data_IF_036696848853
#
_entry.id   IF_036696848853
#
_cell.length_a   1.000
_cell.length_b   1.000
_cell.length_c   1.000
_cell.angle_alpha   90.00
_cell.angle_beta   90.00
_cell.angle_gamma   90.00
#
_symmetry.space_group_name_H-M   'P 1'
#
loop_
_entity.id
_entity.type
_entity.pdbx_description
1 polymer ?
#
# COMPACT_ATOMS: atom_id res chain seq x y z
N UNK A 1 -9.86 -23.99 -9.81
CA UNK A 1 -10.80 -22.48 -9.41
C UNK A 1 -9.78 -21.39 -8.34
N UNK A 2 -9.29 -20.15 -8.37
CA UNK A 2 -9.27 -19.73 -7.43
C UNK A 2 -10.22 -19.42 -6.49
N UNK A 3 -10.34 -19.58 -5.18
CA UNK A 3 -11.20 -18.80 -4.57
C UNK A 3 -11.69 -17.65 -4.47
N UNK A 4 -12.93 -16.97 -4.55
CA UNK A 4 -13.60 -15.78 -3.73
C UNK A 4 -12.91 -15.45 -2.75
N UNK A 5 -12.27 -14.34 -2.60
CA UNK A 5 -11.57 -13.33 -1.53
C UNK A 5 -12.38 -11.92 -0.73
N UNK A 6 -11.74 -11.50 -0.03
CA UNK A 6 -12.68 -10.48 0.92
C UNK A 6 -11.94 -9.45 1.00
N UNK A 7 -12.42 -8.12 1.07
CA UNK A 7 -11.48 -7.02 1.23
C UNK A 7 -12.15 -6.39 3.03
N UNK A 8 -11.12 -6.29 3.82
CA UNK A 8 -11.81 -5.64 5.28
C UNK A 8 -10.32 -4.27 5.53
N UNK A 9 -11.07 -3.54 5.84
CA UNK A 9 -10.34 -2.18 6.08
C UNK A 9 -9.15 -1.63 5.41
N UNK A 10 -10.16 -0.98 4.10
CA UNK A 10 -9.26 -0.10 3.55
C UNK A 10 -8.66 0.93 4.43
N UNK A 11 -7.21 1.13 3.72
CA UNK A 11 -6.73 2.21 4.46
C UNK A 11 -6.35 2.82 3.28
N UNK A 12 -6.18 4.53 3.38
CA UNK A 12 -5.08 5.65 2.26
C UNK A 12 -4.53 6.49 3.15
N UNK A 13 -3.84 6.74 2.46
CA UNK A 13 -3.12 8.02 3.08
C UNK A 13 -2.36 8.61 1.96
N UNK A 14 -2.44 10.23 1.58
CA UNK A 14 -1.90 11.14 0.99
C UNK A 14 -1.92 12.47 1.93
N UNK A 15 -1.00 13.56 1.68
CA UNK A 15 -0.99 15.05 1.97
C UNK A 15 -2.70 15.17 2.14
N UNK A 16 -3.14 15.25 0.97
CA UNK A 16 -3.94 15.81 0.74
C UNK A 16 -5.23 14.85 0.90
N UNK A 17 -5.58 13.51 1.07
CA UNK A 17 -6.05 12.77 1.36
C UNK A 17 -6.11 12.04 2.84
N UNK A 18 -5.77 12.49 3.81
CA UNK A 18 -4.95 11.78 5.44
C UNK A 18 -5.29 10.67 6.05
N UNK A 19 -7.00 9.66 5.55
CA UNK A 19 -7.78 8.56 5.81
C UNK A 19 -8.39 8.25 4.39
N UNK A 20 -8.91 6.92 4.58
CA UNK A 20 -9.64 6.25 3.64
C UNK A 20 -11.24 6.68 3.75
N UNK A 21 -11.75 7.61 4.75
CA UNK A 21 -12.64 8.04 4.64
C UNK A 21 -12.78 9.48 3.77
N UNK A 22 -11.92 10.13 3.75
CA UNK A 22 -11.69 11.51 3.01
C UNK A 22 -11.67 10.90 1.56
N UNK A 23 -10.30 9.97 1.58
CA UNK A 23 -10.17 9.60 0.05
C UNK A 23 -11.09 9.34 -0.63
N UNK A 24 -12.09 7.97 -0.20
CA UNK A 24 -13.44 7.68 -0.31
C UNK A 24 -14.45 8.41 -0.76
N UNK A 25 -14.55 9.78 -0.19
CA UNK A 25 -15.73 11.00 -0.20
C UNK A 25 -14.96 11.68 -1.82
N UNK A 26 -13.75 12.07 -2.02
CA UNK A 26 -12.84 12.15 -3.08
C UNK A 26 -12.82 11.89 -4.15
N UNK A 27 -12.67 10.47 -4.00
CA UNK A 27 -12.68 9.32 -5.08
C UNK A 27 -14.51 9.10 -5.76
N UNK A 28 -15.38 9.47 -4.98
CA UNK A 28 -16.59 9.96 -5.07
C UNK A 28 -17.06 11.00 -5.39
N UNK A 29 -16.04 11.69 -5.60
CA UNK A 29 -17.09 13.33 -5.95
C UNK A 29 -17.29 14.00 -4.88
N UNK A 30 -17.51 13.58 -3.70
CA UNK A 30 -18.70 13.49 -2.99
C UNK A 30 -17.60 15.00 -1.76
N UNK A 31 -16.54 15.34 -1.98
CA UNK A 31 -15.72 16.22 -0.58
C UNK A 31 -14.58 16.65 -1.97
N UNK A 32 -14.48 17.54 -1.60
CA UNK A 32 -12.62 18.29 -1.96
C UNK A 32 -11.45 17.88 -1.22
N UNK A 33 -10.86 17.63 -1.85
CA UNK A 33 -9.48 17.62 -1.19
C UNK A 33 -9.17 17.85 0.24
N UNK A 34 -8.17 17.83 1.46
CA UNK A 34 -7.73 18.75 2.48
C UNK A 34 -7.19 19.78 2.41
N UNK A 35 -7.45 20.79 2.71
CA UNK A 35 -6.74 21.92 2.59
C UNK A 35 -6.92 22.70 3.74
N UNK A 36 -5.78 23.28 4.91
CA UNK A 36 -4.21 22.57 4.17
C UNK A 36 -4.17 21.25 4.17
N UNK A 37 -3.69 20.86 3.48
CA UNK A 37 -2.99 19.39 3.40
C UNK A 37 -2.15 18.37 4.92
N UNK A 38 -2.35 17.78 5.20
CA UNK A 38 -2.06 17.05 6.42
C UNK A 38 -0.64 16.62 6.66
N UNK A 39 0.32 16.73 7.47
CA UNK A 39 2.08 16.51 7.58
C UNK A 39 1.81 15.55 7.85
N UNK A 40 3.18 15.01 7.68
CA UNK A 40 3.43 13.46 7.57
C UNK A 40 3.00 12.64 8.96
N UNK A 41 2.74 11.44 9.11
CA UNK A 41 2.04 10.80 9.34
C UNK A 41 2.95 10.84 10.86
N UNK A 42 2.47 10.28 12.26
CA UNK A 42 3.85 9.88 13.59
C UNK A 42 2.81 9.15 14.17
N UNK A 43 3.30 7.00 13.55
CA UNK A 43 2.57 6.07 13.98
C UNK A 43 2.65 6.10 15.74
N UNK A 44 1.58 6.33 16.33
CA UNK A 44 1.78 5.88 17.36
C UNK A 44 2.00 5.29 18.28
N UNK A 45 2.50 3.47 17.22
CA UNK A 45 2.92 2.34 17.56
C UNK A 45 4.67 2.30 17.72
N UNK A 46 5.37 3.17 17.49
CA UNK A 46 6.11 3.30 17.37
C UNK A 46 6.58 3.74 18.97
N UNK A 47 7.78 3.19 19.93
CA UNK A 47 8.13 4.06 21.02
C UNK A 47 8.45 6.10 20.57
N UNK A 48 8.58 6.84 21.13
CA UNK A 48 8.72 8.27 20.75
C UNK A 48 10.64 7.80 20.40
N UNK A 49 11.42 7.47 20.42
CA UNK A 49 12.75 6.88 20.15
C UNK A 49 12.99 6.66 18.85
N UNK A 50 12.07 5.48 18.10
CA UNK A 50 12.14 4.81 17.13
C UNK A 50 11.56 5.84 15.98
N UNK A 51 10.28 6.63 16.57
CA UNK A 51 9.60 7.30 15.94
C UNK A 51 9.83 8.54 14.95
N UNK A 52 10.35 8.56 15.87
CA UNK A 52 11.67 10.23 15.70
C UNK A 52 12.83 10.17 14.47
N UNK A 53 12.87 8.73 14.30
CA UNK A 53 14.42 7.96 13.75
C UNK A 53 13.62 7.23 12.68
N UNK A 54 11.94 7.15 12.39
CA UNK A 54 11.93 6.23 11.37
C UNK A 54 11.85 7.35 9.72
N UNK A 55 12.12 6.69 8.66
CA UNK A 55 12.12 7.73 7.57
C UNK A 55 10.54 7.60 7.18
N UNK A 56 10.49 8.55 6.11
CA UNK A 56 9.16 8.98 5.19
C UNK A 56 8.15 7.49 5.15
N UNK A 57 9.06 6.44 4.87
CA UNK A 57 8.55 5.23 3.88
C UNK A 57 7.77 4.35 5.41
N UNK A 58 8.38 4.08 5.86
CA UNK A 58 8.55 3.89 7.38
C UNK A 58 6.86 4.71 8.00
N UNK A 59 7.00 5.80 8.26
CA UNK A 59 6.03 6.05 8.74
C UNK A 59 4.85 5.79 8.09
N UNK A 60 5.15 6.50 6.74
CA UNK A 60 3.58 6.13 6.14
C UNK A 60 3.17 4.48 5.94
N UNK A 61 4.20 3.45 5.72
CA UNK A 61 3.52 2.73 5.53
C UNK A 61 2.80 1.62 7.24
N UNK A 62 3.52 1.94 8.18
CA UNK A 62 2.72 1.65 9.53
C UNK A 62 1.39 2.66 9.62
N UNK A 63 1.18 3.64 9.42
CA UNK A 63 0.28 4.69 9.54
C UNK A 63 -1.62 3.52 8.96
N UNK A 64 -0.79 3.32 7.66
CA UNK A 64 -2.11 2.71 6.75
C UNK A 64 -2.01 1.39 6.86
N UNK A 65 -1.16 1.22 7.74
CA UNK A 65 -1.05 -0.74 8.20
C UNK A 65 -1.87 -0.66 9.11
N UNK A 66 -1.84 0.13 10.41
CA UNK A 66 -2.39 0.02 11.32
C UNK A 66 -4.13 0.63 11.71
N UNK A 67 -3.92 1.17 10.43
CA UNK A 67 -5.76 2.13 10.20
C UNK A 67 -5.96 0.64 9.75
N UNK A 68 -5.85 -0.03 8.74
CA UNK A 68 -6.55 -1.20 8.36
C UNK A 68 -6.52 -1.99 8.67
N UNK A 69 -5.67 -3.11 9.97
CA UNK A 69 -5.79 -3.24 10.82
C UNK A 69 -6.96 -3.36 11.99
N UNK A 70 -7.01 -2.30 12.03
CA UNK A 70 -8.27 -1.81 13.30
C UNK A 70 -9.34 -1.56 12.48
N UNK A 71 -9.49 -1.12 11.47
CA UNK A 71 -10.70 -0.81 10.53
C UNK A 71 -11.09 -2.60 10.61
N UNK A 72 -10.16 -3.31 10.20
CA UNK A 72 -10.79 -5.08 10.02
C UNK A 72 -10.79 -5.76 11.19
N UNK A 73 -10.61 -5.26 12.35
CA UNK A 73 -10.66 -5.81 13.95
C UNK A 73 -9.79 -6.64 14.58
N UNK A 74 -8.98 -7.18 13.37
CA UNK A 74 -7.82 -8.34 13.43
C UNK A 74 -6.74 -8.05 14.18
N UNK A 75 -6.37 -8.75 14.96
CA UNK A 75 -4.35 -9.03 15.73
C UNK A 75 -3.82 -8.50 14.61
N UNK A 76 -3.19 -7.82 14.66
CA UNK A 76 -2.20 -7.49 14.42
C UNK A 76 -0.90 -8.48 14.55
N UNK A 77 -0.68 -8.41 15.63
CA UNK A 77 0.54 -9.89 16.38
C UNK A 77 0.18 -11.39 15.62
N UNK A 78 -0.66 -11.72 14.55
CA UNK A 78 -0.98 -12.78 14.37
C UNK A 78 -1.00 -12.89 13.02
N UNK A 79 -1.37 -11.60 12.28
CA UNK A 79 -1.77 -11.29 10.94
C UNK A 79 -0.56 -11.01 10.35
N UNK A 80 -0.26 -12.28 8.99
CA UNK A 80 0.45 -12.31 8.11
C UNK A 80 0.50 -11.11 7.05
N UNK A 81 1.56 -10.38 6.68
CA UNK A 81 1.83 -8.94 5.99
C UNK A 81 2.90 -9.35 4.68
N UNK A 82 2.43 -8.23 3.69
CA UNK A 82 2.93 -8.12 2.60
C UNK A 82 3.59 -6.40 2.90
N UNK A 83 4.40 -6.02 2.46
CA UNK A 83 4.71 -4.64 2.41
C UNK A 83 5.06 -4.50 1.08
N UNK A 84 4.75 -3.62 0.42
CA UNK A 84 5.11 -3.28 -1.46
C UNK A 84 5.35 -2.17 -1.50
N UNK A 85 7.12 -1.41 -2.36
CA UNK A 85 7.05 -0.60 -2.39
C UNK A 85 7.67 -0.78 -3.53
N UNK A 86 8.11 0.31 -4.39
CA UNK A 86 9.01 0.35 -5.88
C UNK A 86 10.18 0.42 -5.88
N UNK A 87 10.54 1.39 -5.07
CA UNK A 87 11.99 2.33 -4.65
C UNK A 87 12.44 1.85 -3.47
N UNK A 88 11.40 1.41 -2.57
CA UNK A 88 12.10 1.64 -0.72
C UNK A 88 12.28 3.22 -0.72
N UNK A 89 13.46 3.42 0.80
CA UNK A 89 13.64 4.72 1.23
C UNK A 89 14.69 5.27 -0.06
N UNK A 90 14.16 6.02 -0.97
CA UNK A 90 14.57 6.74 -1.97
C UNK A 90 15.36 8.26 -1.52
N UNK A 91 14.94 8.19 -0.49
CA UNK A 91 15.93 9.58 0.16
C UNK A 91 16.96 9.37 1.46
N UNK A 92 16.78 8.12 1.58
CA UNK A 92 18.34 7.03 2.43
C UNK A 92 18.59 6.92 1.48
N UNK A 93 18.29 6.34 0.39
CA UNK A 93 19.59 5.42 -1.25
C UNK A 93 20.06 6.60 -1.80
N UNK A 94 19.72 8.07 -1.78
CA UNK A 94 20.45 9.13 -2.38
C UNK A 94 21.09 9.72 -0.89
N UNK A 95 21.33 9.68 0.21
CA UNK A 95 22.07 9.94 1.09
C UNK A 95 23.12 8.88 1.49
N UNK A 96 23.12 7.38 0.49
CA UNK A 96 23.82 6.78 1.00
C UNK A 96 24.95 6.31 -0.07
N UNK A 97 24.11 6.98 -1.54
CA UNK A 97 24.83 6.82 -2.51
C UNK A 97 26.02 8.58 -2.66
N UNK A 98 25.37 9.57 -2.42
CA UNK A 98 26.28 11.02 -1.81
C UNK A 98 27.23 11.11 -0.87
N UNK A 99 27.21 10.20 0.65
CA UNK A 99 28.16 9.78 1.37
C UNK A 99 29.22 8.78 0.49
N UNK A 100 29.08 7.50 -0.13
CA UNK A 100 29.73 6.69 -0.53
C UNK A 100 30.89 7.76 -1.24
N UNK A 101 30.02 8.41 -2.66
CA UNK A 101 31.12 9.03 -3.68
C UNK A 101 31.73 10.29 -3.07
N UNK A 102 31.45 11.01 -1.49
CA UNK A 102 32.16 11.80 -1.22
C UNK A 102 33.09 11.55 0.25
N UNK A 103 33.06 10.93 0.82
CA UNK A 103 33.14 10.36 2.31
C UNK A 103 32.74 9.72 2.62
N UNK A 104 32.88 8.19 2.33
CA UNK A 104 32.53 6.99 2.90
C UNK A 104 32.67 6.81 4.62
N UNK A 105 33.67 7.13 4.83
CA UNK A 105 33.91 7.48 6.68
C UNK A 105 32.84 8.35 7.07
N UNK A 106 31.66 8.77 6.88
CA UNK A 106 30.76 9.50 7.60
C UNK A 106 29.26 8.45 7.09
N UNK A 107 29.36 7.53 6.79
CA UNK A 107 28.21 6.32 6.63
C UNK A 107 27.55 6.29 7.81
N UNK A 108 26.31 7.34 8.11
CA UNK A 108 25.34 6.54 9.30
C UNK A 108 24.89 5.03 9.66
N UNK A 109 25.35 4.73 10.44
CA UNK A 109 24.59 3.52 10.84
C UNK A 109 23.38 3.34 10.40
N UNK A 110 22.44 4.52 11.32
CA UNK A 110 21.28 4.44 11.28
C UNK A 110 20.28 4.45 9.99
N UNK A 111 20.84 5.24 8.95
CA UNK A 111 20.70 5.03 8.11
C UNK A 111 20.65 4.12 6.94
N UNK A 112 22.08 3.38 7.54
CA UNK A 112 22.30 1.98 6.55
C UNK A 112 21.51 1.02 6.94
N UNK A 113 20.90 1.02 8.03
CA UNK A 113 19.53 0.52 8.66
C UNK A 113 18.46 0.24 8.34
N UNK A 114 18.51 1.35 7.91
CA UNK A 114 16.70 1.84 7.33
C UNK A 114 16.88 1.82 5.64
N UNK A 115 17.99 1.61 5.06
CA UNK A 115 18.33 1.40 3.56
C UNK A 115 17.27 0.49 2.74
N UNK A 116 17.61 -0.88 3.50
CA UNK A 116 16.96 -2.31 3.25
C UNK A 116 15.44 -1.93 2.67
N UNK A 117 14.84 -2.76 1.74
CA UNK A 117 13.66 -2.43 1.31
C UNK A 117 12.86 -3.21 2.48
N UNK A 118 12.95 -3.91 3.12
CA UNK A 118 12.03 -4.52 3.96
C UNK A 118 12.16 -4.15 5.59
N UNK A 119 12.97 -2.10 5.71
CA UNK A 119 12.82 -1.76 6.67
C UNK A 119 11.54 -1.26 7.49
N UNK A 120 10.28 -1.12 6.51
CA UNK A 120 9.26 -0.76 7.27
C UNK A 120 8.66 -2.17 7.92
N UNK A 121 8.42 -3.47 7.11
CA UNK A 121 7.86 -4.62 7.65
C UNK A 121 8.32 -5.22 9.06
N UNK A 122 9.64 -4.76 9.06
CA UNK A 122 10.84 -4.91 10.29
C UNK A 122 10.10 -4.03 11.50
N UNK A 123 9.74 -2.58 11.28
CA UNK A 123 9.29 -1.62 12.05
C UNK A 123 7.84 -2.37 12.44
N UNK A 124 7.10 -2.69 11.72
CA UNK A 124 5.96 -3.23 11.98
C UNK A 124 5.11 -4.23 12.64
N UNK A 125 6.50 -5.84 12.71
CA UNK A 125 7.01 -6.65 13.58
C UNK A 125 7.38 -6.14 14.85
N UNK A 126 8.35 -5.59 14.56
CA UNK A 126 8.63 -5.46 15.93
C UNK A 126 7.64 -4.21 16.81
N UNK A 127 7.02 -3.26 16.23
CA UNK A 127 5.73 -2.62 17.08
C UNK A 127 4.65 -3.26 17.08
N UNK A 128 4.69 -4.21 16.64
CA UNK A 128 3.13 -4.62 17.03
C UNK A 128 3.52 -6.63 17.77
N UNK A 129 4.90 -7.07 17.77
CA UNK A 129 5.28 -8.33 18.61
C UNK A 129 4.56 -9.27 16.88
N UNK A 130 4.55 -9.05 15.82
CA UNK A 130 3.93 -10.00 14.64
C UNK A 130 4.82 -11.32 14.70
N UNK A 131 5.20 -12.25 14.98
CA UNK A 131 5.96 -13.50 14.58
C UNK A 131 4.70 -14.21 13.66
N UNK A 132 4.36 -13.79 12.81
CA UNK A 132 3.55 -14.22 11.24
C UNK A 132 4.39 -14.02 10.14
N UNK A 133 4.21 -14.62 9.13
CA UNK A 133 5.05 -14.59 7.90
C UNK A 133 4.71 -12.93 7.61
N UNK A 134 5.74 -13.03 7.44
CA UNK A 134 6.20 -11.11 6.69
C UNK A 134 6.81 -11.18 5.72
N UNK A 135 6.49 -10.55 4.69
CA UNK A 135 7.43 -10.30 3.07
C UNK A 135 7.31 -8.84 2.76
N UNK A 136 8.24 -8.78 2.09
CA UNK A 136 8.63 -7.48 1.48
C UNK A 136 8.99 -7.26 -0.26
N UNK A 137 8.67 -6.98 -1.13
CA UNK A 137 8.26 -7.30 -2.88
C UNK A 137 8.35 -5.73 -3.15
N UNK A 138 9.42 -5.86 -4.13
CA UNK A 138 9.06 -4.45 -5.51
C UNK A 138 8.86 -5.38 -7.04
N UNK A 139 7.98 -4.34 -7.64
CA UNK A 139 7.64 -5.17 -9.08
C UNK A 139 7.69 -3.56 -9.70
N UNK A 140 8.49 -2.44 -9.69
CA UNK A 140 8.59 -1.35 -10.26
C UNK A 140 7.28 -0.61 -9.91
N UNK A 141 6.16 -0.09 -11.02
CA UNK A 141 5.03 0.39 -11.58
C UNK A 141 3.90 -0.47 -11.12
N UNK A 142 4.40 -1.65 -11.03
CA UNK A 142 3.40 -3.07 -10.01
C UNK A 142 3.51 -3.25 -8.97
N UNK A 143 3.75 -2.67 -8.01
CA UNK A 143 4.56 -2.72 -6.94
C UNK A 143 3.03 -3.47 -6.36
N UNK A 144 2.10 -2.55 -6.55
CA UNK A 144 0.63 -2.67 -5.61
C UNK A 144 -0.23 -4.06 -6.03
N UNK A 145 -0.38 -4.02 -7.37
CA UNK A 145 -0.70 -5.05 -8.24
C UNK A 145 -0.24 -6.31 -7.49
N UNK A 146 1.39 -6.78 -7.61
CA UNK A 146 2.02 -7.71 -7.40
C UNK A 146 2.08 -8.15 -5.84
N UNK A 147 1.71 -6.99 -4.93
CA UNK A 147 1.40 -7.38 -3.75
C UNK A 147 0.09 -8.01 -3.48
N UNK A 148 -0.56 -7.03 -3.97
CA UNK A 148 -1.94 -8.16 -3.71
C UNK A 148 -2.31 -9.41 -4.19
N UNK A 149 -1.48 -9.86 -5.39
CA UNK A 149 -1.56 -11.17 -5.93
C UNK A 149 -0.68 -12.09 -5.17
N UNK A 150 0.11 -11.69 -4.61
CA UNK A 150 0.90 -12.35 -3.37
C UNK A 150 0.37 -12.42 -2.07
N UNK A 151 -0.56 -11.33 -1.33
CA UNK A 151 -1.58 -11.68 -0.03
C UNK A 151 -2.52 -12.42 -0.91
N UNK A 152 -3.59 -12.05 -2.04
CA UNK A 152 -4.59 -13.12 -2.20
C UNK A 152 -4.13 -15.16 -2.24
N UNK A 153 -2.83 -15.25 -2.52
CA UNK A 153 -2.29 -16.48 -2.58
C UNK A 153 -1.99 -17.02 -1.53
N UNK A 154 -1.48 -16.21 -1.03
CA UNK A 154 -1.03 -16.74 0.52
C UNK A 154 -2.59 -16.94 1.48
N UNK A 155 -3.27 -15.98 1.17
CA UNK A 155 -4.58 -16.01 1.91
C UNK A 155 -5.60 -16.94 1.47
N UNK A 156 -5.43 -17.56 0.14
CA UNK A 156 -6.13 -18.36 -0.44
C UNK A 156 -5.15 -19.89 -0.06
N UNK A 157 -4.13 -20.15 0.11
CA UNK A 157 -3.69 -21.38 0.13
C UNK A 157 -3.55 -21.35 1.58
N UNK A 158 -3.19 -20.81 2.42
CA UNK A 158 -3.36 -21.02 4.23
C UNK A 158 -4.67 -21.05 4.50
N UNK A 159 -5.57 -20.52 3.83
CA UNK A 159 -7.10 -19.92 4.79
C UNK A 159 -6.83 -19.11 5.44
N UNK A 160 -6.19 -18.15 5.71
CA UNK A 160 -5.58 -17.10 6.83
C UNK A 160 -5.88 -15.61 6.43
N UNK A 161 -6.12 -14.43 6.72
CA UNK A 161 -6.21 -13.27 6.54
C UNK A 161 -4.84 -12.74 6.36
N UNK A 162 -4.60 -11.58 5.07
CA UNK A 162 -3.00 -11.36 5.09
C UNK A 162 -3.59 -9.19 4.94
N UNK A 163 -2.56 -8.76 5.58
CA UNK A 163 -2.57 -7.79 5.38
C UNK A 163 -2.04 -7.23 4.29
N UNK A 164 -2.02 -6.40 3.40
CA UNK A 164 -1.51 -6.07 2.57
C UNK A 164 -1.03 -4.32 2.56
N UNK A 165 0.13 -3.78 2.95
CA UNK A 165 0.15 -2.33 2.85
C UNK A 165 1.43 -1.99 1.72
N UNK A 166 1.33 -1.50 0.68
CA UNK A 166 1.58 -0.32 -0.72
C UNK A 166 1.71 1.27 0.03
N UNK A 167 3.26 1.30 -0.41
CA UNK A 167 3.80 2.80 0.11
C UNK A 167 4.98 3.40 -0.86
N UNK A 168 5.08 4.32 -1.45
CA UNK A 168 6.23 5.12 -1.66
C UNK A 168 6.15 6.88 -1.39
N UNK A 169 7.66 6.97 -1.84
CA UNK A 169 7.70 8.65 -1.37
C UNK A 169 8.42 9.35 -2.44
N UNK A 170 8.47 10.72 -2.26
CA UNK A 170 9.53 11.58 -3.64
C UNK A 170 10.54 10.78 -3.66
N UNK A 171 10.87 11.20 -4.78
CA UNK A 171 12.09 10.70 -4.96
C UNK A 171 13.29 12.49 -4.80
N UNK A 172 14.20 12.05 -4.39
CA UNK A 172 15.23 13.12 -4.41
C UNK A 172 16.77 13.12 -4.63
N UNK A 173 17.29 14.68 -4.56
CA UNK A 173 18.78 14.31 -4.72
C UNK A 173 19.29 13.86 -6.51
N UNK A 174 20.10 13.38 -6.79
CA UNK A 174 20.33 12.74 -8.16
C UNK A 174 19.32 11.38 -8.45
N UNK A 175 18.78 10.84 -7.63
CA UNK A 175 18.06 10.17 -7.95
C UNK A 175 16.34 10.46 -9.15
N UNK A 176 16.19 11.67 -7.95
CA UNK A 176 14.29 12.56 -9.02
C UNK A 176 15.30 12.80 -10.04
N UNK A 177 16.14 12.59 -10.86
CA UNK A 177 16.67 12.62 -12.70
C UNK A 177 16.29 11.43 -13.30
N UNK A 178 15.83 10.12 -12.43
CA UNK A 178 15.71 9.26 -13.22
C UNK A 178 14.74 8.12 -12.86
N UNK A 179 14.07 8.18 -11.66
CA UNK A 179 13.19 8.47 -10.93
C UNK A 179 11.52 9.27 -11.01
N UNK A 180 10.82 9.16 -11.54
CA UNK A 180 9.55 9.27 -11.04
C UNK A 180 8.85 9.34 -10.02
N UNK A 181 9.07 10.01 -9.37
CA UNK A 181 8.22 9.60 -7.98
C UNK A 181 8.16 11.23 -7.07
N UNK A 182 6.58 11.44 -6.83
CA UNK A 182 6.33 12.49 -6.26
C UNK A 182 5.35 12.21 -5.18
N UNK A 183 4.80 13.44 -4.14
CA UNK A 183 4.01 13.25 -3.37
C UNK A 183 4.32 12.19 -2.51
N UNK A 184 4.04 12.01 -1.12
CA UNK A 184 3.62 11.16 -0.40
C UNK A 184 2.51 10.40 -0.51
N UNK A 185 2.17 9.01 -0.64
CA UNK A 185 1.67 7.71 -0.59
C UNK A 185 1.20 6.77 -0.30
N UNK A 186 0.60 6.50 0.59
CA UNK A 186 0.33 4.83 1.28
C UNK A 186 -1.02 4.23 1.27
N UNK A 187 -1.21 3.03 0.92
CA UNK A 187 -2.46 2.42 1.28
C UNK A 187 -2.21 0.91 1.61
N UNK A 188 -3.45 0.48 2.42
CA UNK A 188 -3.73 -0.76 3.12
C UNK A 188 -4.44 -1.33 2.80
N UNK A 189 -4.94 -2.56 2.90
CA UNK A 189 -6.24 -3.34 3.42
C UNK A 189 -5.67 -4.74 3.73
N UNK A 190 -7.00 -5.45 4.24
CA UNK A 190 -6.94 -7.00 4.94
C UNK A 190 -7.23 -7.67 3.77
N UNK A 191 -7.03 -8.94 3.04
CA UNK A 191 -7.05 -10.24 1.97
C UNK A 191 -7.40 -11.10 3.20
N UNK A 192 -8.99 -11.41 3.43
CA UNK A 192 -9.60 -12.09 4.50
C UNK A 192 -10.01 -13.51 3.26
N UNK A 193 -10.21 -15.12 3.76
CA UNK A 193 -10.40 -16.13 3.23
C UNK A 193 -12.26 -16.36 3.42
N UNK A 194 -12.76 -15.68 4.30
CA UNK A 194 -14.08 -15.70 4.88
C UNK A 194 -14.85 -14.36 4.92
N UNK A 195 -15.68 -14.40 4.50
CA UNK A 195 -16.34 -12.67 4.67
C UNK A 195 -17.04 -12.66 6.38
N UNK A 196 -16.36 -11.79 6.78
CA UNK A 196 -16.85 -11.05 7.75
C UNK A 196 -18.20 -9.92 8.21
N UNK A 197 -18.37 -9.38 9.25
CA UNK A 197 -19.23 -7.78 9.05
C UNK A 197 -18.17 -7.10 8.98
N UNK A 198 -17.42 -6.82 9.07
CA UNK A 198 -16.10 -6.26 8.14
C UNK A 198 -15.89 -5.61 7.09
N UNK A 199 -16.30 -6.92 6.41
CA UNK A 199 -15.65 -6.74 5.15
C UNK A 199 -16.27 -5.84 4.14
N UNK A 200 -16.06 -4.87 3.24
CA UNK A 200 -16.54 -4.02 2.58
C UNK A 200 -16.52 -4.48 1.41
N UNK A 201 -15.89 -5.48 0.81
CA UNK A 201 -16.25 -5.74 -0.87
C UNK A 201 -15.73 -7.56 -0.97
N UNK A 202 -16.12 -7.95 -1.86
CA UNK A 202 -15.98 -9.74 -2.12
C UNK A 202 -14.86 -9.74 -3.82
N UNK A 203 -14.09 -10.28 -3.96
CA UNK A 203 -13.40 -10.02 -5.34
C UNK A 203 -13.37 -11.77 -6.04
N UNK A 204 -13.59 -12.13 -7.10
CA UNK A 204 -13.13 -13.19 -7.85
C UNK A 204 -11.58 -12.88 -8.11
N UNK A 205 -10.53 -13.32 -8.29
CA UNK A 205 -9.36 -12.89 -8.90
C UNK A 205 -8.63 -13.90 -9.50
N UNK A 206 -8.23 -13.56 -10.77
CA UNK A 206 -7.32 -14.49 -11.91
C UNK A 206 -6.08 -13.52 -12.14
N UNK A 207 -4.92 -14.50 -13.23
CA UNK A 207 -4.13 -14.28 -13.98
C UNK A 207 -4.79 -14.18 -15.59
N UNK A 208 -4.61 -12.85 -15.82
CA UNK A 208 -4.99 -12.61 -17.54
C UNK A 208 -4.05 -12.48 -18.75
N UNK A 209 -3.77 -13.18 -19.57
CA UNK A 209 -2.44 -12.93 -20.44
C UNK A 209 -3.28 -12.10 -21.94
N UNK A 210 -2.26 -11.00 -21.83
CA UNK A 210 -2.39 -10.21 -23.36
C UNK A 210 -1.93 -8.54 -22.42
N UNK A 211 -2.10 -7.88 -23.41
CA UNK A 211 -2.35 -6.53 -23.08
C UNK A 211 -3.48 -6.26 -22.19
N UNK A 212 -3.02 -5.76 -20.97
CA UNK A 212 -3.83 -4.99 -19.52
C UNK A 212 -4.99 -4.24 -20.30
N UNK A 213 -6.41 -4.61 -19.88
CA UNK A 213 -7.12 -3.60 -20.24
C UNK A 213 -7.07 -2.05 -19.80
N UNK A 214 -7.51 -1.45 -20.43
CA UNK A 214 -7.10 0.34 -19.61
C UNK A 214 -8.05 0.47 -18.37
N UNK A 215 -7.70 1.02 -17.53
CA UNK A 215 -8.38 1.48 -16.40
C UNK A 215 -9.58 2.76 -16.55
N UNK A 216 -10.06 2.81 -15.84
CA UNK A 216 -10.97 4.47 -15.53
C UNK A 216 -10.33 5.22 -15.72
N UNK A 217 -10.11 6.43 -16.34
CA UNK A 217 -10.05 8.09 -15.32
C UNK A 217 -10.78 7.94 -13.95
N UNK A 218 -8.89 8.27 -13.44
CA UNK A 218 -9.23 8.43 -12.18
C UNK A 218 -9.61 10.14 -12.04
N UNK A 219 -10.69 10.41 -11.08
CA UNK A 219 -11.43 11.93 -10.60
C UNK A 219 -10.12 12.74 -10.70
N UNK A 220 -10.41 14.01 -11.30
CA UNK A 220 -9.49 15.44 -11.43
C UNK A 220 -8.77 15.16 -10.22
N UNK A 221 -9.27 15.27 -8.52
CA UNK A 221 -9.30 15.51 -7.53
C UNK A 221 -7.64 14.77 -6.97
N UNK A 222 -7.33 13.90 -7.92
CA UNK A 222 -7.13 12.59 -7.13
C UNK A 222 -5.58 12.41 -8.08
N UNK A 223 -5.82 12.85 -9.50
CA UNK A 223 -4.53 13.10 -10.37
C UNK A 223 -3.18 12.59 -10.40
N UNK A 224 -2.80 14.34 -9.79
CA UNK A 224 -1.95 14.52 -9.15
C UNK A 224 -1.03 13.38 -8.45
N UNK A 225 -1.44 12.08 -7.83
CA UNK A 225 -1.49 11.24 -6.90
C UNK A 225 -0.57 10.27 -8.08
N UNK A 226 -1.19 10.14 -9.43
CA UNK A 226 -0.04 9.14 -10.11
C UNK A 226 1.20 9.43 -10.97
N UNK A 227 1.78 10.95 -10.00
CA UNK A 227 3.38 10.91 -10.39
C UNK A 227 3.81 10.17 -9.08
N UNK A 228 3.10 9.31 -8.19
CA UNK A 228 3.92 8.46 -7.74
C UNK A 228 3.86 7.22 -7.90
N UNK A 229 5.03 6.25 -7.23
CA UNK A 229 5.68 4.99 -7.83
C UNK A 229 4.55 4.14 -7.02
N UNK A 230 3.51 4.18 -6.43
CA UNK A 230 2.25 3.53 -5.64
C UNK A 230 1.28 3.67 -6.47
N UNK A 231 0.92 4.61 -7.35
CA UNK A 231 0.12 5.16 -8.39
C UNK A 231 -0.99 3.92 -8.95
N UNK A 232 -0.43 2.70 -9.37
CA UNK A 232 -0.85 1.45 -9.51
C UNK A 232 -1.72 0.97 -8.77
N UNK A 233 -2.15 1.54 -7.24
CA UNK A 233 -3.06 1.18 -6.44
C UNK A 233 -4.17 1.88 -6.37
N UNK A 234 -4.17 2.99 -7.24
CA UNK A 234 -5.45 4.01 -7.45
C UNK A 234 -6.57 3.69 -8.04
N UNK A 235 -6.42 2.63 -9.03
CA UNK A 235 -7.83 2.35 -9.85
C UNK A 235 -8.08 1.73 -8.50
N UNK A 236 -7.79 0.65 -7.97
CA UNK A 236 -8.48 -0.52 -6.76
C UNK A 236 -9.23 0.22 -6.12
N UNK A 237 -8.53 1.50 -5.85
CA UNK A 237 -9.08 1.96 -4.46
C UNK A 237 -10.13 3.11 -4.76
N UNK A 238 -10.42 3.42 -6.27
CA UNK A 238 -11.39 4.33 -6.49
C UNK A 238 -12.41 3.63 -7.45
N UNK A 239 -12.53 2.00 -7.83
CA UNK A 239 -13.37 1.63 -7.87
C UNK A 239 -14.40 0.60 -6.61
N UNK A 240 -13.26 0.52 -4.97
CA UNK A 240 -13.68 0.37 -3.98
C UNK A 240 -14.47 1.38 -3.24
N UNK A 241 -13.98 2.61 -3.57
CA UNK A 241 -14.55 4.24 -3.10
C UNK A 241 -16.42 4.02 -3.76
N UNK A 242 -16.66 3.67 -4.74
CA UNK A 242 -17.63 3.65 -5.47
C UNK A 242 -18.47 3.04 -5.60
N UNK A 243 -18.59 2.14 -4.83
CA UNK A 243 -19.03 0.87 -4.15
C UNK A 243 -19.95 0.28 -5.48
N UNK A 244 -19.32 0.13 -6.55
CA UNK A 244 -20.33 -0.07 -7.94
C UNK A 244 -19.42 -1.84 -8.33
N UNK A 245 -20.02 -2.47 -8.67
CA UNK A 245 -19.53 -4.25 -9.37
C UNK A 245 -18.53 -3.34 -10.48
N UNK A 246 -17.18 -3.72 -10.73
CA UNK A 246 -16.15 -3.30 -11.37
C UNK A 246 -14.92 -4.50 -11.87
N UNK A 247 -14.70 -4.47 -12.82
CA UNK A 247 -13.65 -5.25 -13.04
C UNK A 247 -12.73 -4.68 -13.58
N UNK A 248 -11.46 -4.86 -12.90
CA UNK A 248 -10.11 -4.30 -12.94
C UNK A 248 -8.94 -4.92 -13.47
N UNK A 249 -8.48 -5.08 -14.46
CA UNK A 249 -7.35 -5.50 -14.94
C UNK A 249 -5.82 -4.99 -14.39
N UNK A 250 -5.32 -5.05 -13.05
CA UNK A 250 -4.02 -4.49 -13.13
C UNK A 250 -2.43 -5.12 -13.34
N UNK A 251 -2.13 -4.32 -14.11
CA UNK A 251 -0.82 -4.41 -14.57
C UNK A 251 0.16 -5.63 -13.76
N UNK A 252 0.53 -6.38 -14.09
CA UNK A 252 1.87 -6.99 -13.55
C UNK A 252 3.08 -7.16 -14.54
N UNK A 253 3.12 -6.82 -15.77
CA UNK A 253 3.78 -6.41 -16.76
C UNK A 253 3.11 -6.34 -18.55
N UNK A 254 4.08 -5.73 -19.53
CA UNK A 254 3.66 -5.81 -20.15
C UNK A 254 2.44 -6.78 -20.94
N UNK A 255 2.28 -7.87 -20.41
CA UNK A 255 1.38 -8.77 -21.06
C UNK A 255 0.78 -9.38 -20.20
N UNK A 256 1.11 -9.42 -18.65
CA UNK A 256 0.19 -9.61 -17.79
C UNK A 256 -0.35 -9.55 -16.94
N UNK A 257 -1.69 -9.47 -16.39
CA UNK A 257 -2.65 -8.70 -15.28
C UNK A 257 -2.73 -9.76 -14.01
N UNK A 258 -3.15 -8.91 -13.33
CA UNK A 258 -3.99 -9.28 -11.91
C UNK A 258 -5.51 -8.85 -12.41
N UNK A 259 -6.10 -10.14 -13.13
CA UNK A 259 -7.65 -9.48 -12.78
C UNK A 259 -8.82 -9.54 -12.00
N UNK A 260 -9.17 -8.58 -12.00
CA UNK A 260 -10.17 -8.52 -10.52
C UNK A 260 -11.75 -8.72 -11.07
N UNK A 261 -12.99 -9.23 -10.11
CA UNK A 261 -13.93 -8.88 -10.48
C UNK A 261 -14.33 -8.25 -8.95
N UNK A 262 -14.97 -7.17 -8.65
CA UNK A 262 -15.12 -6.79 -7.59
C UNK A 262 -16.90 -7.08 -6.93
N UNK A 263 -17.15 -7.29 -6.32
CA UNK A 263 -18.86 -7.27 -5.39
C UNK A 263 -18.76 -6.38 -4.34
N UNK A 264 -19.39 -5.43 -4.31
CA UNK A 264 -19.43 -4.40 -3.36
C UNK A 264 -20.95 -4.19 -2.49
N UNK A 265 -22.09 -4.97 -2.90
CA UNK A 265 -22.83 -5.26 -2.40
C UNK A 265 -23.24 -6.88 -1.77
N UNK A 266 -22.25 -6.76 -0.48
CA UNK A 266 -22.82 -8.54 -0.05
C UNK A 266 -24.21 -8.40 0.36
N UNK A 267 -25.14 -8.99 -0.67
CA UNK A 267 -26.19 -9.61 0.07
C UNK A 267 -26.25 -10.43 1.15
N UNK A 268 -27.25 -9.84 1.93
CA UNK A 268 -27.32 -11.02 3.32
C UNK A 268 -27.83 -12.17 3.06
N UNK A 269 -27.29 -12.98 2.86
CA UNK A 269 -27.96 -14.64 3.04
C UNK A 269 -28.35 -15.03 4.31
N UNK A 270 -29.73 -14.75 4.24
CA UNK A 270 -30.64 -14.98 5.48
C UNK A 270 -30.80 -16.45 5.83
#
# INVERSE_FOLDING_TARGET
MTPTLYIEGPAFWASTLPSWSTARAVFRGDAAPADPPAKRPSPQMLAPAERRRAPDTVALALEVAAAAVEASGRSAKDLPCVFASAHGDLGINDYMCATLANDPKLLSPIKFHNSVHNAAVGYWTIGTGCTAASNSLAAYEHSFAAGLLEAATQCAADQQAVLLAGFDIPSVGALGSVIDSRELLAVALVVAPTRTERTVAAFDWSLSTGTPAPQRPLPKAVVALKANAMADALPFFDALARAEPDSLDLPLGARLSLRLRLRLRLESQG
#
